data_IF_906980183629
#
_entry.id   IF_906980183629
#
_cell.length_a   1.000
_cell.length_b   1.000
_cell.length_c   1.000
_cell.angle_alpha   90.00
_cell.angle_beta   90.00
_cell.angle_gamma   90.00
#
_symmetry.space_group_name_H-M   'P 1'
#
loop_
_entity.id
_entity.type
_entity.pdbx_description
1 polymer ?
#
# COMPACT_ATOMS: atom_id res chain seq x y z
N UNK A 1 2.91 -18.47 31.01
CA UNK A 1 3.05 -18.13 29.51
C UNK A 1 2.57 -16.79 30.23
N UNK A 2 3.09 -15.54 30.20
CA UNK A 2 2.53 -14.23 30.02
C UNK A 2 1.84 -13.90 29.71
N UNK A 3 0.70 -13.87 29.39
CA UNK A 3 -0.53 -13.23 28.74
C UNK A 3 -0.10 -11.98 28.50
N UNK A 4 -0.16 -10.87 27.71
CA UNK A 4 0.38 -9.62 27.34
C UNK A 4 -0.91 -9.10 27.03
N UNK A 5 -1.23 -7.59 27.40
CA UNK A 5 -2.67 -7.05 27.50
C UNK A 5 -2.39 -5.67 27.93
N UNK A 6 -3.44 -5.14 26.93
CA UNK A 6 -3.27 -3.80 26.43
C UNK A 6 -5.19 -3.15 26.93
N UNK A 7 -5.44 -2.15 27.86
CA UNK A 7 -6.43 -1.44 28.27
C UNK A 7 -6.43 -0.25 27.62
N UNK A 8 -7.92 -0.19 26.71
CA UNK A 8 -8.33 1.22 26.14
C UNK A 8 -9.16 1.60 26.92
N UNK A 9 -9.68 3.06 27.40
CA UNK A 9 -10.66 3.65 27.44
C UNK A 9 -11.84 3.55 26.53
N UNK A 10 -11.56 3.72 25.14
CA UNK A 10 -11.90 3.51 23.96
C UNK A 10 -11.35 2.76 23.21
N UNK A 11 -12.33 2.04 23.01
CA UNK A 11 -11.84 0.94 20.85
C UNK A 11 -12.55 1.40 20.08
N UNK A 12 -12.11 1.19 19.16
CA UNK A 12 -12.93 0.79 17.61
C UNK A 12 -12.76 -0.70 17.15
N UNK A 13 -14.17 -1.08 17.81
CA UNK A 13 -14.05 -2.82 17.31
C UNK A 13 -15.21 -3.08 16.36
N UNK A 14 -15.00 -4.23 15.71
CA UNK A 14 -16.06 -4.43 14.21
C UNK A 14 -17.62 -4.32 14.18
N UNK A 15 -18.10 -4.47 15.90
CA UNK A 15 -19.06 -4.27 16.44
C UNK A 15 -19.46 -2.66 16.32
N UNK A 16 -18.10 -1.39 16.61
CA UNK A 16 -18.68 -0.23 16.75
C UNK A 16 -17.60 -0.12 17.65
N UNK A 17 -17.93 1.53 18.13
CA UNK A 17 -17.02 1.88 19.49
C UNK A 17 -17.51 1.06 20.75
N UNK A 18 -16.42 1.16 21.41
CA UNK A 18 -16.74 0.32 22.84
C UNK A 18 -15.77 1.01 24.28
N UNK A 19 -16.38 0.86 25.01
CA UNK A 19 -15.55 1.55 26.35
C UNK A 19 -15.44 0.38 27.18
N UNK A 20 -13.77 0.85 27.67
CA UNK A 20 -12.79 0.32 28.86
C UNK A 20 -12.65 -1.35 28.24
N UNK A 21 -12.13 -1.12 27.28
CA UNK A 21 -11.67 -2.11 26.71
C UNK A 21 -10.17 -3.17 26.80
N UNK A 22 -9.96 -4.47 27.38
CA UNK A 22 -9.15 -4.92 27.82
C UNK A 22 -8.92 -5.90 26.02
N UNK A 23 -7.67 -5.70 26.14
CA UNK A 23 -6.81 -6.62 24.54
C UNK A 23 -6.32 -7.67 25.07
N UNK A 24 -6.15 -8.87 24.61
CA UNK A 24 -4.96 -10.05 25.38
C UNK A 24 -4.70 -10.88 24.23
N UNK A 25 -3.58 -11.24 24.24
CA UNK A 25 -2.49 -11.49 23.01
C UNK A 25 -1.42 -12.62 23.07
N UNK A 26 -1.37 -13.31 22.47
CA UNK A 26 -0.28 -14.46 23.21
C UNK A 26 1.07 -14.14 22.60
N UNK A 27 1.78 -14.72 22.69
CA UNK A 27 3.41 -14.49 22.07
C UNK A 27 4.05 -14.43 20.93
N UNK A 28 2.60 -15.35 20.36
CA UNK A 28 2.77 -14.83 18.45
C UNK A 28 2.45 -13.90 18.28
N UNK A 29 1.63 -12.64 18.70
CA UNK A 29 0.99 -11.90 18.60
C UNK A 29 -0.68 -11.84 17.92
N UNK A 30 -0.97 -12.97 17.86
CA UNK A 30 -2.64 -13.19 17.96
C UNK A 30 -3.75 -12.57 19.35
N UNK A 31 -4.52 -11.73 19.27
CA UNK A 31 -5.17 -11.84 19.86
C UNK A 31 -6.07 -12.87 20.68
N UNK A 32 -6.24 -13.22 21.82
CA UNK A 32 -6.94 -14.32 22.43
C UNK A 32 -7.99 -13.79 23.17
N UNK A 33 -8.15 -13.00 23.14
CA UNK A 33 -9.42 -11.79 23.93
C UNK A 33 -9.70 -10.55 23.95
N UNK A 34 -10.90 -9.97 23.97
CA UNK A 34 -11.36 -8.94 23.82
C UNK A 34 -12.21 -8.88 24.59
N UNK A 35 -12.22 -8.04 25.27
CA UNK A 35 -13.03 -7.59 26.63
C UNK A 35 -13.44 -6.51 27.02
N UNK A 36 -15.23 -6.13 27.00
CA UNK A 36 -15.73 -4.66 26.92
C UNK A 36 -16.20 -4.26 27.91
N UNK A 37 -16.32 -3.17 28.93
CA UNK A 37 -16.57 -2.69 30.10
C UNK A 37 -15.77 -3.91 31.18
N UNK A 38 -14.57 -3.65 30.85
CA UNK A 38 -13.71 -4.36 31.71
C UNK A 38 -12.60 -3.54 32.70
N UNK A 39 -12.56 -3.84 33.72
CA UNK A 39 -11.68 -3.08 35.19
C UNK A 39 -10.54 -3.52 34.35
N UNK A 40 -9.86 -2.07 34.17
CA UNK A 40 -7.87 -2.32 33.86
C UNK A 40 -7.32 -3.15 35.26
N UNK A 41 -6.56 -4.41 35.24
CA UNK A 41 -6.38 -4.54 35.47
C UNK A 41 -4.51 -4.04 36.38
N UNK A 42 -4.17 -4.26 37.62
CA UNK A 42 -3.38 -3.44 38.16
C UNK A 42 -1.54 -3.75 37.18
N UNK A 43 -1.30 -2.92 36.55
CA UNK A 43 -0.06 -3.04 36.05
C UNK A 43 -0.23 -3.20 34.45
N UNK A 44 -1.16 -3.32 33.91
CA UNK A 44 -2.08 -2.95 32.70
C UNK A 44 -1.19 -2.05 31.87
N UNK A 45 -0.33 -2.41 30.63
CA UNK A 45 -0.12 -1.03 29.67
C UNK A 45 -1.79 -0.40 29.46
N UNK A 46 -1.67 0.98 29.54
CA UNK A 46 -2.84 1.69 28.55
C UNK A 46 -2.52 2.50 27.46
N UNK A 47 -3.73 2.75 27.00
CA UNK A 47 -3.33 3.64 25.37
C UNK A 47 -4.09 4.41 26.03
N UNK A 48 -2.71 5.45 24.82
CA UNK A 48 -2.73 7.17 25.73
C UNK A 48 -4.02 7.92 25.30
N UNK A 49 -4.81 7.15 24.40
CA UNK A 49 -5.81 7.30 23.53
C UNK A 49 -7.39 6.99 22.98
N UNK A 50 -8.01 6.79 22.40
CA UNK A 50 -8.90 6.12 22.07
C UNK A 50 -7.74 4.83 20.57
N UNK A 51 -8.48 3.74 20.88
CA UNK A 51 -7.94 2.48 20.10
C UNK A 51 -8.30 2.34 18.95
N UNK A 52 -7.94 2.26 17.36
CA UNK A 52 -8.04 1.67 16.74
C UNK A 52 -7.27 0.73 15.89
N UNK A 53 -8.01 0.11 14.85
CA UNK A 53 -7.03 -1.24 14.13
C UNK A 53 -6.17 -0.28 13.77
N UNK A 54 -4.68 -0.77 13.22
CA UNK A 54 -3.92 -0.33 12.62
C UNK A 54 -4.37 -0.65 11.01
N UNK A 55 -4.05 0.58 10.29
CA UNK A 55 -4.20 0.49 8.97
C UNK A 55 -3.66 0.13 7.66
N UNK A 56 -3.90 -0.72 7.14
CA UNK A 56 -3.30 -1.55 6.08
C UNK A 56 -2.68 -0.55 4.67
N UNK A 57 -1.33 -0.18 4.23
CA UNK A 57 -0.80 0.18 2.94
C UNK A 57 -1.26 -0.52 1.77
N UNK A 58 -1.96 -0.33 1.41
CA UNK A 58 -2.70 -0.94 -0.34
C UNK A 58 -1.31 -1.36 -1.36
N UNK A 59 -0.73 0.08 -1.31
CA UNK A 59 0.41 0.59 -2.34
C UNK A 59 1.41 1.23 -2.05
N UNK A 60 2.64 0.33 -1.90
CA UNK A 60 4.15 1.00 -1.94
C UNK A 60 4.97 0.31 -2.87
N UNK A 61 5.83 2.00 -3.51
CA UNK A 61 7.11 1.47 -3.80
C UNK A 61 8.38 1.87 -3.03
N UNK A 62 8.41 1.53 -1.96
CA UNK A 62 9.79 2.00 -1.20
C UNK A 62 11.15 2.77 -1.80
N UNK A 63 11.31 2.33 -2.84
CA UNK A 63 12.94 2.81 -2.97
C UNK A 63 12.64 4.21 -3.51
N UNK A 64 11.15 4.45 -3.81
CA UNK A 64 10.65 5.76 -4.64
C UNK A 64 10.83 6.78 -3.43
N UNK A 65 10.57 6.41 -1.83
CA UNK A 65 11.05 7.64 -1.00
C UNK A 65 12.82 8.44 -0.90
N UNK A 66 12.58 7.06 -1.87
CA UNK A 66 14.69 8.55 -1.52
C UNK A 66 14.73 9.52 -2.79
N UNK A 67 13.50 10.19 -3.71
CA UNK A 67 13.32 11.16 -4.32
C UNK A 67 12.34 11.89 -4.04
N UNK A 68 11.83 12.04 -2.80
CA UNK A 68 10.38 12.61 -2.10
C UNK A 68 10.92 14.24 -2.47
N UNK A 69 10.04 14.45 -2.86
CA UNK A 69 10.39 16.68 -2.62
C UNK A 69 11.51 16.85 -3.26
N UNK A 70 12.41 15.65 -4.67
CA UNK A 70 13.14 16.47 -5.33
C UNK A 70 12.36 16.24 -6.88
N UNK A 71 10.79 16.28 -7.40
CA UNK A 71 10.19 15.86 -7.90
C UNK A 71 9.71 17.22 -8.39
N UNK A 72 9.11 18.63 -7.25
CA UNK A 72 8.78 19.35 -6.70
C UNK A 72 9.00 20.48 -7.75
N UNK A 73 10.22 20.65 -8.41
CA UNK A 73 10.69 21.38 -9.12
C UNK A 73 10.30 21.32 -10.67
N UNK A 74 9.55 22.49 -10.97
CA UNK A 74 8.68 22.75 -12.51
C UNK A 74 10.12 23.31 -13.44
N UNK A 75 10.34 22.14 -14.37
CA UNK A 75 11.00 22.49 -15.74
C UNK A 75 10.66 23.89 -16.17
N UNK A 76 11.52 23.62 -17.53
CA UNK A 76 11.07 25.01 -18.49
C UNK A 76 9.38 24.50 -19.28
N UNK A 77 9.48 23.27 -19.17
CA UNK A 77 7.68 22.70 -20.05
C UNK A 77 6.84 22.73 -18.72
N UNK A 78 6.10 22.28 -19.23
CA UNK A 78 4.76 21.72 -18.12
C UNK A 78 5.49 20.31 -17.91
N UNK A 79 5.01 20.05 -16.63
CA UNK A 79 5.51 19.13 -15.78
C UNK A 79 4.26 17.76 -15.94
N UNK A 80 4.58 16.67 -15.77
CA UNK A 80 3.30 15.19 -16.15
C UNK A 80 4.06 14.54 -14.86
N UNK A 81 3.07 13.52 -15.13
CA UNK A 81 3.42 11.72 -15.00
C UNK A 81 4.88 11.69 -15.85
N UNK A 82 5.10 11.97 -16.59
CA UNK A 82 5.88 11.71 -17.65
C UNK A 82 7.41 12.21 -17.28
N UNK A 83 7.58 13.62 -16.86
CA UNK A 83 8.72 14.21 -16.50
C UNK A 83 8.90 13.36 -15.37
N UNK A 84 8.08 12.97 -13.67
CA UNK A 84 8.26 12.41 -13.30
C UNK A 84 8.93 11.12 -13.27
N UNK A 85 7.96 10.06 -13.95
CA UNK A 85 8.44 9.10 -14.28
C UNK A 85 10.28 8.81 -14.96
N UNK A 86 10.58 9.58 -15.64
CA UNK A 86 11.75 10.09 -16.17
C UNK A 86 12.76 9.92 -14.97
N UNK A 87 12.53 10.97 -14.36
CA UNK A 87 13.92 10.94 -12.80
C UNK A 87 13.58 9.89 -11.96
N UNK A 88 12.60 9.26 -11.61
CA UNK A 88 12.39 8.31 -10.78
C UNK A 88 13.01 6.54 -11.67
N UNK A 89 13.07 6.88 -12.91
CA UNK A 89 13.87 5.86 -14.02
C UNK A 89 15.33 6.14 -13.53
N UNK A 90 16.30 7.36 -13.12
CA UNK A 90 17.19 7.57 -13.04
C UNK A 90 17.32 6.94 -11.17
N UNK A 91 17.14 7.37 -10.07
CA UNK A 91 16.99 6.43 -9.01
C UNK A 91 17.03 5.11 -9.11
N UNK A 92 16.06 4.31 -9.78
CA UNK A 92 15.80 3.19 -9.78
C UNK A 92 16.75 2.49 -10.41
N UNK A 93 18.20 3.26 -11.20
CA UNK A 93 19.02 2.62 -11.87
C UNK A 93 20.28 2.86 -11.04
N UNK A 94 19.89 3.99 -9.87
CA UNK A 94 21.45 3.91 -8.79
C UNK A 94 21.33 3.06 -7.64
N UNK A 95 20.08 2.57 -6.95
CA UNK A 95 19.80 2.16 -6.24
C UNK A 95 20.56 0.95 -5.64
N UNK A 96 21.24 0.66 -4.60
CA UNK A 96 22.53 -0.23 -4.03
C UNK A 96 21.02 -1.57 -3.39
N UNK A 97 21.28 -2.50 -3.20
CA UNK A 97 20.42 -3.68 -2.06
C UNK A 97 20.48 -2.66 -0.58
N UNK A 98 21.96 -2.12 -0.35
CA UNK A 98 22.02 -1.68 1.12
C UNK A 98 21.12 -0.15 1.53
N UNK A 99 21.26 0.44 -0.02
CA UNK A 99 20.31 1.68 -0.06
C UNK A 99 18.94 1.20 -0.25
N UNK A 100 18.46 0.23 -0.93
CA UNK A 100 17.06 0.03 -0.54
C UNK A 100 16.29 -0.84 0.74
N UNK A 101 17.27 -1.64 1.25
CA UNK A 101 17.32 -2.18 2.74
C UNK A 101 17.16 -0.27 3.86
N UNK A 102 18.23 0.52 3.95
CA UNK A 102 17.86 1.06 4.51
C UNK A 102 16.66 2.36 4.58
N UNK A 103 16.74 2.50 3.22
CA UNK A 103 15.70 3.64 2.44
C UNK A 103 13.61 2.81 2.88
N UNK A 104 14.05 1.54 2.89
CA UNK A 104 12.61 0.79 3.30
C UNK A 104 12.25 0.84 4.52
N UNK A 105 13.58 0.11 5.28
CA UNK A 105 12.96 -0.01 6.91
C UNK A 105 13.06 1.75 7.58
N UNK A 106 13.44 2.86 6.45
CA UNK A 106 12.73 4.27 7.31
C UNK A 106 11.84 4.42 6.79
N UNK A 107 11.26 4.14 5.78
CA UNK A 107 10.13 4.29 5.32
C UNK A 107 9.02 3.42 6.27
N UNK A 108 9.44 2.37 6.30
CA UNK A 108 8.18 2.11 7.03
C UNK A 108 8.28 1.70 8.95
N UNK A 109 8.67 2.43 9.31
CA UNK A 109 8.99 3.64 10.55
C UNK A 109 8.31 4.69 10.09
N UNK A 110 8.09 5.51 9.53
CA UNK A 110 7.41 6.47 8.89
C UNK A 110 5.89 6.18 8.96
N UNK A 111 5.73 5.20 8.16
CA UNK A 111 4.24 4.27 8.32
C UNK A 111 3.44 3.87 9.35
N UNK A 112 4.72 3.31 10.48
CA UNK A 112 4.08 2.62 11.62
C UNK A 112 3.70 4.19 12.51
N UNK A 113 4.65 5.41 12.26
CA UNK A 113 4.33 6.83 13.10
C UNK A 113 3.12 7.20 12.85
N UNK A 114 2.94 6.58 11.35
CA UNK A 114 1.42 7.82 10.77
C UNK A 114 -0.11 6.83 10.71
N UNK A 115 0.57 5.40 11.66
CA UNK A 115 -0.87 4.92 11.74
C UNK A 115 -0.76 3.35 11.05
N UNK A 116 -0.05 3.46 9.86
CA UNK A 116 -0.14 2.05 9.17
C UNK A 116 0.65 0.62 9.68
N UNK A 117 0.26 -0.39 10.03
CA UNK A 117 0.86 -1.25 10.18
C UNK A 117 0.91 -2.35 9.72
N UNK A 118 0.69 -2.90 8.40
CA UNK A 118 1.01 -3.40 7.37
C UNK A 118 1.20 -2.93 5.68
N UNK A 119 1.99 -2.96 5.09
CA UNK A 119 2.46 -2.78 3.75
C UNK A 119 1.87 -3.80 2.35
N UNK A 120 1.81 -3.40 1.57
CA UNK A 120 1.49 -3.94 0.23
C UNK A 120 2.56 -3.55 -0.81
N UNK A 121 4.10 -4.12 -0.74
CA UNK A 121 5.19 -3.68 -1.35
C UNK A 121 4.84 -4.13 -3.01
N UNK A 122 4.98 -3.16 -3.71
CA UNK A 122 4.90 -3.57 -5.46
C UNK A 122 6.51 -3.20 -5.46
N UNK A 123 7.18 -4.41 -5.95
CA UNK A 123 8.41 -4.48 -5.87
C UNK A 123 9.06 -4.51 -7.19
N UNK A 124 9.13 -3.82 -8.14
CA UNK A 124 9.53 -3.96 -9.44
C UNK A 124 11.19 -3.84 -9.99
N UNK A 125 11.87 -3.67 -8.76
CA UNK A 125 13.85 -3.49 -9.12
C UNK A 125 14.25 -5.00 -8.71
N UNK A 126 14.44 -5.86 -9.76
CA UNK A 126 14.87 -6.86 -8.97
C UNK A 126 16.51 -7.08 -9.58
N UNK A 127 17.00 -6.35 -10.25
CA UNK A 127 18.29 -6.83 -11.30
C UNK A 127 19.10 -5.76 -11.04
N UNK A 128 20.66 -5.94 -11.31
CA UNK A 128 21.60 -4.84 -10.89
C UNK A 128 21.54 -3.85 -11.94
N UNK A 129 22.88 -3.36 -11.54
CA UNK A 129 22.58 -1.95 -12.51
C UNK A 129 22.68 -2.17 -13.70
N UNK A 130 23.32 -2.84 -14.51
CA UNK A 130 23.40 -3.52 -15.60
C UNK A 130 22.43 -3.84 -16.70
N UNK A 131 21.25 -4.48 -15.57
CA UNK A 131 20.05 -5.59 -15.89
C UNK A 131 20.06 -6.90 -15.98
N UNK A 132 21.34 -7.22 -15.52
CA UNK A 132 21.75 -8.66 -14.92
C UNK A 132 21.23 -9.07 -13.55
N UNK A 133 20.68 -10.47 -13.78
CA UNK A 133 20.18 -10.67 -12.00
C UNK A 133 21.86 -10.87 -11.08
N UNK A 134 20.98 -10.67 -9.98
CA UNK A 134 22.08 -10.87 -8.64
C UNK A 134 22.89 -11.96 -8.74
N UNK A 135 23.42 -12.78 -8.24
CA UNK A 135 24.10 -13.79 -7.96
C UNK A 135 22.79 -14.61 -6.57
N UNK A 136 22.62 -13.98 -6.33
CA UNK A 136 20.94 -14.24 -5.41
C UNK A 136 19.53 -13.90 -6.25
N UNK A 137 19.00 -14.11 -7.26
CA UNK A 137 18.27 -13.56 -7.53
C UNK A 137 16.72 -12.72 -6.92
N UNK A 138 16.82 -12.90 -5.87
CA UNK A 138 15.83 -13.01 -4.85
C UNK A 138 16.48 -11.77 -3.90
N UNK A 139 17.57 -11.28 -3.52
CA UNK A 139 18.81 -10.43 -3.42
C UNK A 139 17.90 -8.95 -2.78
N UNK A 140 17.02 -8.02 -3.83
CA UNK A 140 16.29 -6.67 -3.12
C UNK A 140 14.91 -6.88 -2.99
N UNK A 141 14.32 -8.40 -3.05
CA UNK A 141 13.27 -8.72 -2.58
C UNK A 141 13.27 -9.44 -1.25
N UNK A 142 14.82 -9.85 -0.59
CA UNK A 142 15.01 -10.01 0.45
C UNK A 142 15.19 -9.04 1.23
N UNK A 143 15.85 -8.22 0.64
CA UNK A 143 16.14 -6.75 1.23
C UNK A 143 14.94 -5.96 1.90
N UNK A 144 13.37 -5.63 1.16
CA UNK A 144 12.27 -5.69 1.70
C UNK A 144 11.83 -6.59 3.23
N UNK A 145 11.63 -7.57 2.84
CA UNK A 145 12.03 -8.55 4.02
C UNK A 145 12.23 -8.11 5.48
N UNK A 146 13.61 -8.51 5.52
CA UNK A 146 14.71 -7.11 6.27
C UNK A 146 14.02 -6.68 7.07
N UNK A 147 13.80 -5.54 6.04
CA UNK A 147 12.97 -3.87 6.25
C UNK A 147 12.34 -4.30 6.82
N UNK A 148 11.26 -4.63 6.71
CA UNK A 148 9.92 -4.85 7.36
C UNK A 148 10.14 -5.56 8.90
N UNK A 149 10.83 -6.71 8.59
CA UNK A 149 11.21 -7.39 9.94
C UNK A 149 11.88 -6.20 11.04
N UNK A 150 13.01 -5.19 10.39
CA UNK A 150 13.06 -4.47 11.20
C UNK A 150 13.03 -3.64 12.03
N UNK A 151 11.45 -3.04 11.08
CA UNK A 151 10.77 -1.92 11.59
C UNK A 151 9.67 -2.58 12.41
N UNK A 152 9.66 -3.87 12.05
CA UNK A 152 8.05 -4.12 12.79
C UNK A 152 6.90 -4.35 11.88
N UNK A 153 6.83 -4.10 10.80
CA UNK A 153 5.96 -3.72 9.85
C UNK A 153 5.50 -5.35 9.32
N UNK A 154 4.20 -5.41 9.11
CA UNK A 154 3.52 -6.48 8.47
C UNK A 154 3.77 -6.14 6.98
N UNK A 155 4.06 -7.24 6.71
CA UNK A 155 4.43 -7.30 4.81
C UNK A 155 3.70 -8.02 4.06
N UNK A 156 3.25 -7.35 2.82
CA UNK A 156 2.70 -8.60 1.85
C UNK A 156 3.78 -7.92 0.51
N UNK A 157 4.39 -9.10 0.11
CA UNK A 157 5.45 -8.76 -0.67
C UNK A 157 4.87 -9.35 -1.91
N UNK A 158 5.17 -8.34 -3.39
CA UNK A 158 4.22 -8.11 -4.12
C UNK A 158 5.37 -8.21 -5.17
N UNK A 159 6.41 -9.10 -5.74
CA UNK A 159 7.55 -8.88 -6.78
C UNK A 159 6.87 -8.73 -8.24
N UNK A 160 7.03 -7.77 -8.92
CA UNK A 160 6.43 -7.32 -10.29
C UNK A 160 6.73 -8.32 -11.42
N UNK A 161 6.18 -8.56 -12.03
CA UNK A 161 6.15 -9.24 -13.45
C UNK A 161 5.95 -7.59 -14.88
N UNK A 162 7.30 -7.53 -15.23
CA UNK A 162 7.44 -6.18 -16.13
C UNK A 162 7.88 -6.39 -17.52
N UNK A 163 7.65 -6.62 -18.10
CA UNK A 163 8.37 -7.46 -19.55
C UNK A 163 8.04 -6.40 -21.23
N UNK A 164 7.31 -5.30 -21.02
CA UNK A 164 6.97 -4.63 -21.85
C UNK A 164 7.22 -2.80 -21.76
N UNK A 165 7.27 -2.04 -22.74
CA UNK A 165 7.20 -0.67 -22.36
C UNK A 165 5.98 -0.22 -22.43
N UNK A 166 4.88 -0.71 -23.52
CA UNK A 166 3.62 -0.41 -23.97
C UNK A 166 2.67 -1.66 -24.41
N UNK A 167 1.44 -1.33 -24.63
CA UNK A 167 0.59 -2.19 -25.22
C UNK A 167 1.06 -2.77 -26.67
N UNK A 168 1.13 -3.86 -27.07
CA UNK A 168 1.25 -4.62 -28.50
C UNK A 168 2.51 -5.16 -28.40
N UNK A 169 3.23 -5.42 -26.99
CA UNK A 169 4.68 -5.81 -26.84
C UNK A 169 5.47 -4.88 -27.22
N UNK A 170 5.64 -3.59 -26.99
CA UNK A 170 6.30 -2.65 -27.03
C UNK A 170 7.41 -2.88 -26.44
N UNK A 171 8.85 -2.91 -27.19
CA UNK A 171 10.26 -3.07 -26.60
C UNK A 171 10.67 -2.46 -25.52
N UNK A 172 11.14 -2.70 -24.28
CA UNK A 172 11.74 -2.11 -23.10
C UNK A 172 12.56 -1.26 -23.20
N UNK A 173 12.53 0.22 -22.92
CA UNK A 173 13.54 0.93 -23.05
C UNK A 173 14.40 0.97 -21.66
N UNK A 174 15.39 1.49 -22.09
CA UNK A 174 16.97 1.46 -21.17
C UNK A 174 16.41 1.57 -19.68
N UNK A 175 16.05 2.58 -19.60
CA UNK A 175 15.68 3.12 -17.99
C UNK A 175 14.75 1.58 -17.32
N UNK A 176 14.02 1.20 -18.06
CA UNK A 176 13.79 -0.36 -17.30
C UNK A 176 14.26 -1.29 -17.14
N UNK A 177 15.47 -1.41 -17.60
CA UNK A 177 16.69 -2.70 -17.51
C UNK A 177 16.20 -3.71 -16.53
N UNK A 178 16.42 -2.88 -15.39
CA UNK A 178 16.50 -3.45 -13.51
C UNK A 178 15.15 -4.02 -13.13
N UNK A 179 13.90 -3.97 -14.52
CA UNK A 179 12.95 -4.43 -13.67
C UNK A 179 11.92 -5.68 -14.74
N UNK A 180 12.86 -5.87 -16.07
CA UNK A 180 12.57 -6.82 -16.79
C UNK A 180 13.06 -7.93 -16.17
N UNK A 181 11.53 -8.79 -16.54
CA UNK A 181 11.67 -10.26 -16.18
C UNK A 181 10.59 -11.52 -17.28
N UNK A 182 11.17 -12.69 -17.61
CA UNK A 182 10.25 -13.23 -18.23
C UNK A 182 9.10 -14.03 -16.98
N UNK A 183 8.26 -14.40 -17.68
CA UNK A 183 6.83 -15.35 -17.19
C UNK A 183 7.71 -16.26 -16.23
N UNK A 184 8.89 -17.07 -16.53
CA UNK A 184 9.46 -18.28 -16.01
C UNK A 184 10.30 -17.92 -14.66
N UNK A 185 11.20 -17.12 -14.99
CA UNK A 185 11.94 -16.66 -14.16
C UNK A 185 11.25 -15.85 -13.28
N UNK A 186 10.01 -15.31 -13.30
CA UNK A 186 8.94 -14.58 -12.21
C UNK A 186 8.63 -16.27 -11.56
N UNK A 187 8.14 -16.51 -12.30
CA UNK A 187 7.43 -17.65 -11.23
C UNK A 187 8.52 -18.88 -10.28
N UNK A 188 9.99 -18.75 -11.21
CA UNK A 188 11.16 -19.54 -10.15
C UNK A 188 11.44 -18.34 -8.69
N UNK A 189 10.91 -17.07 -9.29
CA UNK A 189 11.19 -16.23 -8.02
C UNK A 189 10.60 -16.51 -6.87
N UNK A 190 9.11 -16.52 -6.90
CA UNK A 190 7.58 -16.72 -6.09
C UNK A 190 8.16 -17.81 -5.33
N UNK A 191 8.48 -18.77 -6.13
CA UNK A 191 8.76 -20.26 -6.05
C UNK A 191 9.82 -20.32 -4.93
N UNK A 192 10.89 -19.40 -5.03
CA UNK A 192 11.89 -18.94 -4.21
C UNK A 192 11.76 -18.27 -2.28
N UNK A 193 10.68 -17.52 -3.30
CA UNK A 193 10.41 -16.06 -1.87
C UNK A 193 9.50 -17.08 -0.79
N UNK A 194 8.31 -17.79 -1.71
CA UNK A 194 7.80 -18.49 -0.69
C UNK A 194 7.91 -19.07 0.93
N UNK A 195 8.83 -19.87 0.94
CA UNK A 195 9.27 -20.18 2.50
C UNK A 195 9.83 -18.77 3.28
N UNK A 196 10.83 -18.01 2.31
CA UNK A 196 11.18 -17.11 2.58
C UNK A 196 10.31 -15.93 3.72
N UNK A 197 9.29 -15.75 2.75
CA UNK A 197 8.07 -15.05 3.25
C UNK A 197 7.48 -15.56 4.58
N UNK A 198 7.10 -16.93 4.23
CA UNK A 198 6.76 -17.68 5.67
C UNK A 198 7.02 -17.99 7.01
N UNK A 199 8.51 -17.82 6.49
CA UNK A 199 9.64 -17.83 7.95
C UNK A 199 9.25 -16.57 8.63
N UNK A 200 9.08 -15.57 7.89
CA UNK A 200 9.22 -14.06 8.59
C UNK A 200 7.92 -13.77 9.04
N UNK A 201 6.61 -14.56 8.56
CA UNK A 201 5.33 -14.32 8.60
C UNK A 201 4.61 -12.75 7.72
N UNK A 202 5.59 -12.78 6.44
CA UNK A 202 4.96 -12.44 5.65
C UNK A 202 4.12 -13.12 4.65
N UNK A 203 3.50 -12.10 3.85
CA UNK A 203 2.72 -12.96 3.03
C UNK A 203 3.01 -12.38 1.45
N UNK A 204 3.24 -13.53 0.36
CA UNK A 204 3.46 -13.73 -1.07
C UNK A 204 2.63 -13.30 -1.64
N UNK A 205 2.53 -12.30 -2.72
CA UNK A 205 1.48 -12.32 -3.82
C UNK A 205 2.01 -11.94 -5.29
N UNK A 206 1.88 -11.33 -5.87
CA UNK A 206 2.10 -11.17 -7.52
C UNK A 206 2.00 -9.77 -8.07
N UNK A 207 2.35 -8.88 -8.70
CA UNK A 207 2.20 -7.73 -8.95
C UNK A 207 2.17 -7.66 -11.00
N UNK A 208 1.26 -8.07 -11.79
CA UNK A 208 1.31 -7.79 -13.26
C UNK A 208 1.43 -6.35 -13.16
N UNK A 209 2.07 -5.41 -13.32
CA UNK A 209 2.57 -4.14 -13.64
C UNK A 209 1.57 -3.16 -13.88
N UNK A 210 1.26 -3.87 -15.19
CA UNK A 210 -0.05 -3.04 -16.09
C UNK A 210 -0.21 -3.64 -16.90
N UNK A 211 -1.45 -3.55 -17.63
CA UNK A 211 -1.99 -3.99 -19.07
C UNK A 211 -0.58 -3.66 -19.87
N UNK A 212 -0.28 -2.61 -20.21
CA UNK A 212 1.14 -1.76 -20.77
C UNK A 212 2.10 -3.06 -20.96
N UNK A 213 2.65 -3.46 -19.63
CA UNK A 213 4.18 -4.03 -19.14
C UNK A 213 3.82 -5.53 -19.28
N UNK A 214 2.74 -6.20 -19.06
CA UNK A 214 2.80 -7.72 -19.03
C UNK A 214 1.41 -7.99 -20.28
N UNK A 215 2.24 -8.60 -21.45
CA UNK A 215 1.36 -9.33 -22.49
C UNK A 215 0.30 -10.43 -22.10
N UNK A 216 -0.59 -10.48 -22.72
CA UNK A 216 -1.96 -11.05 -22.36
C UNK A 216 -1.78 -12.61 -22.09
N UNK A 217 -1.09 -13.53 -22.98
CA UNK A 217 -0.60 -14.83 -22.50
C UNK A 217 0.32 -14.73 -21.05
N UNK A 218 1.26 -13.64 -21.01
CA UNK A 218 2.18 -14.12 -20.22
C UNK A 218 1.22 -13.79 -18.58
N UNK A 219 0.09 -12.70 -18.73
CA UNK A 219 -0.53 -12.48 -17.69
C UNK A 219 -0.97 -13.88 -16.96
N UNK A 220 -1.86 -14.49 -17.97
CA UNK A 220 -2.79 -15.68 -17.91
C UNK A 220 -1.47 -16.92 -17.54
N UNK A 221 -0.77 -16.95 -17.92
CA UNK A 221 0.50 -17.63 -17.56
C UNK A 221 1.08 -17.44 -16.33
N UNK A 222 1.30 -16.41 -15.69
CA UNK A 222 1.52 -15.90 -14.21
C UNK A 222 0.31 -15.63 -13.32
N UNK A 223 -0.68 -15.80 -13.39
CA UNK A 223 -1.47 -15.96 -12.96
C UNK A 223 -2.64 -17.67 -12.26
N UNK A 224 -1.90 -18.46 -13.50
CA UNK A 224 -2.21 -19.77 -12.86
C UNK A 224 -0.62 -20.29 -12.74
N UNK A 225 0.25 -19.84 -12.58
CA UNK A 225 1.18 -20.28 -11.43
C UNK A 225 1.11 -19.70 -10.45
N UNK A 226 0.83 -18.70 -10.37
CA UNK A 226 0.69 -17.84 -8.74
C UNK A 226 -0.07 -18.70 -8.18
N UNK A 227 -1.60 -19.35 -8.88
CA UNK A 227 -2.28 -20.01 -7.91
C UNK A 227 -1.94 -21.03 -8.12
N UNK A 228 -1.20 -22.22 -8.43
CA UNK A 228 -0.67 -22.84 -8.24
C UNK A 228 0.70 -23.38 -7.16
N UNK A 229 0.92 -22.24 -7.02
CA UNK A 229 1.62 -21.95 -6.07
C UNK A 229 1.15 -21.80 -4.55
N UNK A 230 -0.15 -20.61 -4.65
CA UNK A 230 -0.79 -20.31 -3.32
C UNK A 230 -2.31 -20.26 -4.06
N UNK A 231 -3.54 -20.58 -3.75
CA UNK A 231 -4.86 -20.08 -4.67
C UNK A 231 -5.19 -19.04 -4.05
N UNK A 232 -4.51 -18.50 -2.76
CA UNK A 232 -5.05 -17.00 -1.82
C UNK A 232 -3.90 -16.34 -2.12
N UNK A 233 -2.87 -16.58 -3.02
CA UNK A 233 -2.23 -15.27 -2.96
C UNK A 233 -2.94 -13.91 -3.68
N UNK A 234 -2.40 -12.46 -3.42
CA UNK A 234 -3.53 -11.20 -3.54
C UNK A 234 -2.72 -11.15 -5.17
N UNK A 235 -3.37 -10.61 -5.73
CA UNK A 235 -2.54 -10.21 -7.30
C UNK A 235 -2.98 -8.53 -7.32
N UNK A 236 -2.53 -7.59 -7.50
CA UNK A 236 -2.20 -6.19 -7.48
C UNK A 236 -1.60 -5.74 -9.27
N UNK A 237 -2.43 -4.85 -9.31
CA UNK A 237 -1.99 -4.24 -10.58
C UNK A 237 -2.97 -2.62 -10.92
N UNK A 238 -1.52 -1.93 -11.96
CA UNK A 238 -1.61 -0.62 -11.70
C UNK A 238 -2.86 -0.55 -13.12
N UNK A 239 -3.86 0.26 -12.90
CA UNK A 239 -4.92 0.23 -14.03
C UNK A 239 -5.81 1.45 -14.44
N UNK A 240 -5.98 1.84 -15.83
CA UNK A 240 -6.59 3.54 -15.78
C UNK A 240 -6.13 4.37 -15.00
N UNK A 241 -4.79 4.87 -14.77
CA UNK A 241 -4.04 5.53 -13.87
C UNK A 241 -4.66 6.84 -14.75
N UNK A 242 -3.90 6.63 -16.04
CA UNK A 242 -4.19 8.11 -16.69
C UNK A 242 -4.57 8.15 -17.85
N UNK A 243 -4.76 8.73 -18.25
CA UNK A 243 -6.27 8.87 -19.59
C UNK A 243 -5.25 8.88 -21.08
N UNK A 244 -3.69 8.91 -21.08
CA UNK A 244 -2.72 8.08 -22.17
C UNK A 244 -2.92 6.56 -21.98
N UNK A 245 -2.67 5.97 -20.78
CA UNK A 245 -2.99 4.68 -21.21
C UNK A 245 -4.28 4.15 -21.14
N UNK A 246 -5.49 4.93 -21.36
CA UNK A 246 -6.79 4.66 -21.35
C UNK A 246 -6.90 4.42 -23.15
N UNK A 247 -6.51 5.60 -23.92
CA UNK A 247 -6.35 5.88 -24.95
C UNK A 247 -5.81 5.13 -25.67
N UNK A 248 -4.67 4.69 -25.15
CA UNK A 248 -3.73 3.28 -26.04
C UNK A 248 -4.40 2.21 -25.81
N UNK A 249 -4.98 1.76 -24.85
CA UNK A 249 -5.68 0.16 -24.85
C UNK A 249 -6.84 0.22 -25.64
N UNK A 250 -7.29 1.42 -25.63
CA UNK A 250 -8.80 1.92 -26.72
C UNK A 250 -7.53 1.29 -28.00
N UNK A 251 -7.00 1.81 -28.26
CA UNK A 251 -6.31 2.01 -29.51
C UNK A 251 -5.43 0.57 -30.04
N UNK A 252 -5.37 -0.27 -29.16
CA UNK A 252 -4.73 -1.31 -28.95
C UNK A 252 -5.94 -2.28 -29.12
N UNK A 253 -6.68 -2.59 -28.35
CA UNK A 253 -7.26 -3.62 -28.04
C UNK A 253 -8.96 -3.55 -28.66
N UNK A 254 -9.66 -2.19 -28.64
CA UNK A 254 -11.05 -1.45 -28.33
C UNK A 254 -12.00 -1.49 -27.68
N UNK A 255 -10.71 -1.35 -26.37
CA UNK A 255 -11.80 -2.00 -25.02
C UNK A 255 -10.29 -1.12 -23.86
N UNK A 256 -11.36 -0.33 -22.88
CA UNK A 256 -10.74 0.27 -22.40
C UNK A 256 -10.31 -0.78 -20.89
N UNK A 257 -9.07 -0.10 -20.17
CA UNK A 257 -8.09 -1.32 -19.60
C UNK A 257 -9.05 -1.89 -18.33
N UNK A 258 -10.04 -1.51 -17.98
CA UNK A 258 -10.89 -1.99 -17.07
C UNK A 258 -11.65 -3.05 -17.52
N UNK A 259 -12.59 -2.95 -18.57
CA UNK A 259 -13.27 -3.71 -18.84
C UNK A 259 -12.24 -4.92 -20.13
N UNK A 260 -11.58 -4.62 -20.40
CA UNK A 260 -10.28 -5.50 -20.89
C UNK A 260 -9.89 -6.88 -19.80
N UNK A 261 -9.74 -5.80 -18.39
CA UNK A 261 -9.03 -7.05 -17.58
C UNK A 261 -10.30 -8.02 -17.32
N UNK A 262 -11.52 -7.39 -17.00
CA UNK A 262 -12.73 -8.09 -16.39
C UNK A 262 -13.03 -9.25 -17.54
N UNK A 263 -13.04 -9.48 -18.73
CA UNK A 263 -13.44 -9.67 -19.90
C UNK A 263 -12.24 -10.79 -20.08
N UNK A 264 -11.21 -10.99 -19.93
CA UNK A 264 -9.55 -11.58 -20.46
C UNK A 264 -8.79 -12.31 -18.17
N UNK A 265 -9.16 -11.58 -17.60
CA UNK A 265 -8.54 -12.26 -16.54
C UNK A 265 -9.53 -12.73 -15.06
N UNK A 266 -9.50 -13.80 -14.32
CA UNK A 266 -10.54 -14.18 -13.35
C UNK A 266 -10.06 -13.07 -11.92
N UNK A 267 -11.13 -11.65 -12.13
CA UNK A 267 -10.84 -10.55 -11.18
C UNK A 267 -11.76 -11.32 -10.25
N UNK A 268 -11.07 -10.98 -9.05
CA UNK A 268 -11.63 -11.86 -7.33
C UNK A 268 -11.25 -10.90 -6.68
N UNK A 269 -11.66 -11.20 -5.32
CA UNK A 269 -11.56 -10.64 -4.23
C UNK A 269 -9.97 -11.10 -3.86
N UNK A 270 -8.99 -11.62 -4.66
CA UNK A 270 -7.55 -11.56 -4.40
C UNK A 270 -7.13 -10.10 -4.68
N UNK A 271 -7.76 -9.55 -5.61
CA UNK A 271 -7.12 -8.34 -6.87
C UNK A 271 -7.10 -7.38 -5.97
N UNK A 272 -6.08 -6.31 -6.64
CA UNK A 272 -6.13 -4.72 -5.81
C UNK A 272 -5.88 -3.94 -7.30
N UNK A 273 -7.50 -3.64 -7.71
CA UNK A 273 -6.94 -2.55 -8.76
C UNK A 273 -6.44 -0.87 -8.16
N UNK A 274 -5.29 -0.58 -8.80
CA UNK A 274 -4.62 0.45 -8.15
C UNK A 274 -4.57 1.47 -8.99
N UNK A 275 -5.10 2.00 -8.21
CA UNK A 275 -5.60 3.76 -8.91
C UNK A 275 -6.82 3.65 -9.11
N UNK A 276 -7.27 2.98 -10.09
CA UNK A 276 -8.49 2.50 -11.12
C UNK A 276 -9.33 3.72 -11.28
N UNK A 277 -8.56 5.09 -11.41
CA UNK A 277 -9.06 6.73 -11.64
C UNK A 277 -9.87 6.56 -12.67
N UNK A 278 -9.42 6.34 -13.65
CA UNK A 278 -10.22 6.77 -15.14
C UNK A 278 -11.09 5.27 -15.86
N UNK A 279 -11.75 4.95 -14.55
CA UNK A 279 -12.93 4.06 -15.05
C UNK A 279 -14.07 4.67 -15.14
N UNK A 280 -15.13 4.30 -16.10
CA UNK A 280 -16.55 4.98 -16.42
C UNK A 280 -17.11 3.97 -15.42
N UNK A 281 -18.86 4.82 -14.81
CA UNK A 281 -19.70 4.56 -14.05
C UNK A 281 -19.84 3.06 -13.64
N UNK A 282 -20.17 2.34 -15.02
CA UNK A 282 -20.71 1.06 -15.88
C UNK A 282 -19.03 0.28 -15.15
N UNK A 283 -17.75 0.57 -15.57
CA UNK A 283 -16.62 -0.12 -15.03
C UNK A 283 -16.46 -0.29 -13.73
N UNK A 284 -16.34 0.92 -12.73
CA UNK A 284 -16.66 0.55 -11.33
C UNK A 284 -17.90 -0.50 -10.84
N UNK A 285 -18.92 -0.25 -11.16
CA UNK A 285 -20.01 -0.99 -10.50
C UNK A 285 -19.68 -2.38 -10.80
N UNK A 286 -19.32 -3.02 -11.93
CA UNK A 286 -18.67 -4.16 -12.27
C UNK A 286 -17.83 -4.69 -11.78
N UNK A 287 -16.59 -3.95 -12.23
CA UNK A 287 -15.43 -3.98 -10.77
C UNK A 287 -15.34 -4.40 -9.50
N UNK A 288 -16.45 -3.25 -9.10
CA UNK A 288 -16.79 -3.69 -7.50
C UNK A 288 -17.50 -5.10 -7.30
N UNK A 289 -18.57 -5.69 -8.49
CA UNK A 289 -18.95 -6.82 -7.93
C UNK A 289 -18.08 -7.90 -8.00
N UNK A 290 -17.18 -7.46 -8.80
CA UNK A 290 -16.15 -9.00 -8.60
C UNK A 290 -15.67 -9.35 -7.06
N UNK A 291 -15.66 -8.07 -6.19
CA UNK A 291 -15.22 -7.98 -5.07
C UNK A 291 -13.15 -7.81 -4.91
N UNK A 292 -12.93 -7.28 -6.16
CA UNK A 292 -11.92 -6.69 -5.88
C UNK A 292 -11.73 -5.45 -5.01
N UNK A 293 -10.74 -5.12 -4.66
CA UNK A 293 -10.14 -4.08 -3.92
C UNK A 293 -9.41 -2.72 -4.42
N UNK A 294 -9.68 -1.63 -4.69
CA UNK A 294 -9.73 -0.17 -5.08
C UNK A 294 -8.74 0.16 -4.10
N UNK A 295 -7.45 -0.15 -4.66
CA UNK A 295 -5.97 0.61 -3.80
C UNK A 295 -6.06 1.94 -4.13
N UNK A 296 -6.28 2.68 -3.79
CA UNK A 296 -6.48 4.31 -3.78
C UNK A 296 -4.95 4.93 -3.63
N UNK A 297 -4.58 5.40 -3.96
CA UNK A 297 -3.23 7.01 -3.77
C UNK A 297 -3.69 7.86 -3.63
N UNK A 298 -4.60 8.88 -2.88
CA UNK A 298 -5.00 10.08 -3.49
C UNK A 298 -4.27 11.08 -3.13
N UNK A 299 -3.40 11.04 -2.48
CA UNK A 299 -1.83 11.93 -2.44
C UNK A 299 -0.80 12.00 -3.45
N UNK A 300 -0.58 10.45 -4.11
CA UNK A 300 -0.01 10.48 -5.19
C UNK A 300 -0.62 10.63 -6.56
N UNK A 301 -2.11 10.74 -6.46
CA UNK A 301 -3.07 11.07 -7.45
C UNK A 301 -3.47 12.63 -7.73
N UNK A 302 -3.05 12.83 -6.95
CA UNK A 302 -3.31 14.42 -6.74
C UNK A 302 -1.75 15.50 -7.17
N UNK A 303 -0.70 14.69 -6.48
CA UNK A 303 0.79 15.48 -6.91
C UNK A 303 0.91 15.05 -8.31
N UNK A 304 1.00 13.99 -9.12
CA UNK A 304 1.13 13.94 -10.26
C UNK A 304 -0.46 14.06 -10.86
N UNK A 305 -1.42 14.34 -11.10
CA UNK A 305 -2.27 15.39 -11.52
C UNK A 305 -3.04 14.14 -12.39
N UNK A 306 -3.30 12.79 -11.51
CA UNK A 306 -3.56 11.76 -12.76
C UNK A 306 -4.84 12.04 -12.55
N UNK A 307 -5.72 12.43 -11.25
CA UNK A 307 -7.27 12.91 -11.62
C UNK A 307 -7.53 12.55 -10.51
N UNK A 308 -9.24 12.29 -9.93
CA UNK A 308 -10.24 11.83 -8.95
C UNK A 308 -10.81 10.34 -9.47
N UNK A 309 -10.51 9.46 -9.02
CA UNK A 309 -11.22 8.36 -8.38
C UNK A 309 -13.26 8.35 -7.98
N UNK A 310 -13.57 7.60 -8.87
CA UNK A 310 -15.10 7.58 -8.99
C UNK A 310 -15.67 6.90 -7.86
N UNK A 311 -15.59 7.33 -6.30
CA UNK A 311 -15.70 6.66 -5.29
C UNK A 311 -17.29 6.24 -5.36
N UNK A 312 -17.89 7.07 -5.45
CA UNK A 312 -19.56 7.45 -5.67
C UNK A 312 -20.47 6.01 -6.77
N UNK A 313 -19.78 5.64 -7.68
CA UNK A 313 -20.02 4.59 -8.53
C UNK A 313 -19.40 3.49 -7.62
N UNK A 314 -18.42 3.23 -7.29
CA UNK A 314 -17.18 1.97 -6.74
C UNK A 314 -18.87 1.97 -5.52
N UNK A 315 -18.95 2.75 -4.89
CA UNK A 315 -19.80 2.06 -3.36
C UNK A 315 -21.31 1.83 -3.81
N UNK A 316 -21.92 2.25 -5.30
CA UNK A 316 -22.87 1.16 -5.74
C UNK A 316 -22.59 0.24 -5.81
N UNK A 317 -21.53 -0.10 -6.01
CA UNK A 317 -21.05 -1.90 -6.20
C UNK A 317 -20.69 -2.55 -5.25
N UNK A 318 -21.23 -1.47 -4.12
CA UNK A 318 -20.68 -2.39 -3.14
C UNK A 318 -18.94 -3.16 -2.56
N UNK A 319 -18.31 -1.99 -3.37
CA UNK A 319 -17.19 -1.38 -3.68
C UNK A 319 -16.26 -1.74 -2.58
N UNK A 320 -15.07 -2.55 -1.66
CA UNK A 320 -14.19 -2.71 -1.38
C UNK A 320 -13.28 -1.72 -1.47
N UNK A 321 -12.36 -0.71 -0.32
CA UNK A 321 -11.19 0.64 -1.12
C UNK A 321 -10.47 0.16 0.25
N UNK A 322 -9.18 0.59 -0.31
CA UNK A 322 -8.33 0.80 0.59
C UNK A 322 -7.43 2.15 -0.14
N UNK A 323 -6.39 2.82 1.20
CA UNK A 323 -5.56 3.38 0.83
C UNK A 323 -4.13 3.12 1.02
N UNK A 324 -3.22 3.44 -0.22
CA UNK A 324 -1.84 3.71 -0.23
C UNK A 324 -1.03 4.84 -0.26
N UNK A 325 0.57 4.32 0.32
CA UNK A 325 1.00 6.34 0.11
C UNK A 325 2.20 6.15 -1.41
N UNK A 326 1.85 4.94 -1.94
CA UNK A 326 2.47 4.96 -3.38
C UNK A 326 4.00 5.34 -3.94
N UNK A 327 4.18 7.33 -4.54
CA UNK A 327 5.44 7.15 -4.50
C UNK A 327 5.81 8.10 -3.38
N UNK A 328 5.12 8.18 -1.78
CA UNK A 328 5.56 8.58 -0.80
C UNK A 328 5.82 10.17 -0.86
N UNK A 329 5.55 10.67 -1.51
CA UNK A 329 5.41 12.32 -1.48
C UNK A 329 4.56 13.08 -0.10
N UNK A 330 3.67 11.61 0.16
CA UNK A 330 2.81 12.07 1.54
C UNK A 330 2.73 10.58 2.32
N UNK A 331 3.27 10.51 3.82
CA UNK A 331 3.34 8.79 4.22
C UNK A 331 2.45 9.35 5.49
N UNK A 332 1.13 9.24 5.27
CA UNK A 332 0.49 9.91 6.42
C UNK A 332 -1.29 9.04 6.02
N UNK A 333 -1.72 8.16 6.96
CA UNK A 333 -2.95 7.84 6.54
C UNK A 333 -4.06 8.48 6.55
N UNK A 334 -4.17 9.51 7.76
CA UNK A 334 -5.02 10.12 7.70
C UNK A 334 -5.30 11.41 6.57
N UNK A 335 -4.35 11.41 6.02
CA UNK A 335 -4.34 12.84 4.95
C UNK A 335 -4.68 12.19 3.65
N UNK A 336 -4.25 10.71 3.66
CA UNK A 336 -5.14 9.95 2.02
C UNK A 336 -6.60 9.80 2.61
N UNK A 337 -6.84 9.48 3.19
CA UNK A 337 -8.63 9.42 4.15
C UNK A 337 -9.41 11.04 3.58
N UNK A 338 -8.36 12.04 4.26
CA UNK A 338 -9.20 13.68 4.03
C UNK A 338 -9.35 13.36 2.58
N UNK A 339 -7.81 13.47 1.82
CA UNK A 339 -7.99 13.58 0.70
C UNK A 339 -8.71 13.18 -0.50
N UNK A 340 -8.78 11.81 -0.77
CA UNK A 340 -9.74 11.15 -0.61
C UNK A 340 -11.37 11.31 -0.52
N UNK A 341 -11.80 11.86 0.74
CA UNK A 341 -13.10 12.94 0.59
C UNK A 341 -13.28 13.91 0.09
N UNK A 342 -11.94 14.69 0.42
CA UNK A 342 -12.32 15.99 -0.65
C UNK A 342 -11.90 16.25 -2.13
N UNK A 343 -11.50 15.70 -2.21
CA UNK A 343 -11.31 15.21 -4.05
C UNK A 343 -13.16 14.94 -4.29
N UNK A 344 -13.60 14.00 -3.47
CA UNK A 344 -14.94 13.92 -3.96
C UNK A 344 -16.22 14.83 -4.04
N UNK A 345 -15.34 15.94 -2.55
CA UNK A 345 -16.55 17.04 -2.58
C UNK A 345 -16.09 17.69 -3.58
N UNK A 346 -15.28 18.05 -3.84
CA UNK A 346 -14.78 18.97 -4.94
C UNK A 346 -15.25 18.49 -6.27
N UNK A 347 -15.19 17.40 -6.62
CA UNK A 347 -15.53 16.93 -8.00
C UNK A 347 -17.24 16.79 -7.93
N UNK A 348 -18.03 16.36 -7.05
CA UNK A 348 -19.61 16.74 -6.92
C UNK A 348 -19.91 17.97 -6.24
N UNK A 349 -19.68 18.66 -5.49
CA UNK A 349 -19.82 19.80 -5.20
C UNK A 349 -21.48 19.32 -4.11
N UNK A 350 -20.59 18.69 -3.40
CA UNK A 350 -21.86 17.61 -2.46
C UNK A 350 -20.79 17.83 -1.13
N UNK A 351 -21.19 17.71 0.09
CA UNK A 351 -21.01 17.25 1.64
C UNK A 351 -21.15 15.92 1.79
N UNK A 352 -19.69 15.38 2.58
CA UNK A 352 -19.88 13.86 3.15
C UNK A 352 -20.46 12.79 1.87
N UNK A 353 -19.80 12.57 1.35
CA UNK A 353 -20.34 11.75 -0.06
C UNK A 353 -19.24 10.30 0.57
N UNK A 354 -18.43 10.06 0.80
CA UNK A 354 -18.54 8.77 1.42
C UNK A 354 -19.02 8.56 2.64
N UNK A 355 -20.44 9.38 3.46
CA UNK A 355 -20.58 8.95 4.48
C UNK A 355 -22.37 8.14 3.74
N UNK A 356 -23.07 7.59 4.45
CA UNK A 356 -24.25 6.68 3.94
C UNK A 356 -25.02 6.76 5.08
N UNK A 357 -26.80 6.44 4.90
CA UNK A 357 -27.40 6.84 5.87
C UNK A 357 -27.40 5.83 7.36
N UNK A 358 -26.81 4.73 7.44
CA UNK A 358 -26.03 3.76 8.05
C UNK A 358 -25.29 4.14 8.86
N UNK A 359 -24.07 5.08 8.43
CA UNK A 359 -22.88 5.16 8.87
C UNK A 359 -22.91 7.38 8.23
N UNK A 360 -23.34 7.74 8.67
CA UNK A 360 -23.74 8.86 8.72
C UNK A 360 -22.40 10.16 8.95
N UNK A 361 -21.34 9.59 9.36
CA UNK A 361 -19.99 10.37 9.76
C UNK A 361 -19.29 9.24 8.68
N UNK A 362 -18.64 10.46 8.09
CA UNK A 362 -17.68 10.64 6.85
C UNK A 362 -16.60 9.84 7.93
N UNK A 363 -15.89 10.09 8.68
CA UNK A 363 -15.25 9.82 9.52
C UNK A 363 -14.92 8.34 10.16
N UNK A 364 -16.30 7.84 10.79
CA UNK A 364 -16.54 6.16 10.83
C UNK A 364 -16.28 5.71 9.57
N UNK A 365 -17.46 6.40 8.49
CA UNK A 365 -17.11 5.36 6.94
C UNK A 365 -15.63 4.94 6.64
N UNK A 366 -14.85 6.15 7.03
CA UNK A 366 -13.47 5.92 6.53
C UNK A 366 -12.49 5.41 7.40
N UNK A 367 -13.11 4.94 8.52
CA UNK A 367 -12.45 3.94 9.70
C UNK A 367 -12.51 2.31 9.38
N UNK A 368 -13.57 2.15 8.73
CA UNK A 368 -14.86 1.07 8.18
C UNK A 368 -14.19 0.68 7.29
N UNK A 369 -14.02 1.65 6.05
CA UNK A 369 -14.01 1.18 4.80
C UNK A 369 -12.78 0.30 4.11
N UNK A 370 -11.75 0.65 4.72
CA UNK A 370 -10.71 0.26 4.20
C UNK A 370 -10.20 -1.34 5.14
N UNK A 371 -11.04 -1.84 5.68
CA UNK A 371 -11.17 -3.20 6.32
C UNK A 371 -11.44 -3.93 5.25
N UNK A 372 -10.46 -4.86 4.85
CA UNK A 372 -10.77 -6.42 3.89
C UNK A 372 -11.68 -6.59 5.39
N UNK A 373 -13.42 -7.07 5.21
CA UNK A 373 -13.06 -8.83 5.46
C UNK A 373 -12.88 -9.83 5.30
N UNK A 374 -11.65 -9.72 6.24
CA UNK A 374 -10.44 -10.78 6.12
C UNK A 374 -10.93 -12.00 7.15
N UNK A 375 -11.36 -12.95 7.44
CA UNK A 375 -11.76 -13.71 8.24
C UNK A 375 -10.16 -14.17 9.13
N UNK A 376 -9.32 -13.32 9.57
CA UNK A 376 -8.09 -14.23 10.05
C UNK A 376 -7.91 -13.67 11.19
N UNK A 377 -7.26 -14.40 12.15
CA UNK A 377 -6.87 -14.21 13.69
C UNK A 377 -6.31 -13.08 13.71
N UNK A 378 -6.76 -11.89 13.94
CA UNK A 378 -6.00 -10.20 14.49
C UNK A 378 -4.85 -10.61 15.08
N UNK A 379 -3.76 -10.52 14.02
CA UNK A 379 -2.18 -10.29 15.05
C UNK A 379 -2.14 -9.27 15.30
N UNK A 380 -1.85 -9.28 16.69
CA UNK A 380 -1.29 -7.78 17.36
C UNK A 380 0.49 -7.81 16.54
N UNK A 381 0.83 -7.23 15.89
CA UNK A 381 1.96 -7.05 15.69
C UNK A 381 2.44 -5.80 16.30
N UNK A 382 3.05 -6.65 17.32
CA UNK A 382 4.33 -5.52 18.59
C UNK A 382 5.72 -5.86 17.68
N UNK A 383 6.38 -4.65 17.45
CA UNK A 383 7.80 -4.74 17.42
C UNK A 383 8.34 -5.56 18.21
N UNK A 384 8.47 -6.94 18.77
CA UNK A 384 9.23 -7.50 19.32
C UNK A 384 10.15 -7.33 18.62
N UNK A 385 11.34 -6.16 19.34
CA UNK A 385 12.75 -5.79 19.76
C UNK A 385 13.33 -7.33 20.57
N UNK A 386 14.14 -7.72 19.82
CA UNK A 386 15.57 -8.17 20.45
C UNK A 386 15.89 -7.71 21.22
N UNK A 387 16.70 -7.75 22.80
CA UNK A 387 16.98 -6.71 23.69
C UNK A 387 18.31 -6.19 23.02
N UNK A 388 17.98 -5.21 22.18
CA UNK A 388 19.05 -4.37 21.89
C UNK A 388 18.87 -3.06 22.77
N UNK A 389 19.75 -2.82 23.16
CA UNK A 389 19.72 -1.12 24.59
C UNK A 389 18.85 -0.14 23.66
N UNK A 390 17.46 0.36 23.82
CA UNK A 390 16.90 1.38 23.32
C UNK A 390 18.00 2.36 23.49
N UNK A 391 18.25 3.27 22.25
CA UNK A 391 18.25 4.45 21.62
C UNK A 391 18.07 5.56 22.29
N UNK A 392 18.92 6.19 23.24
CA UNK A 392 18.30 7.47 24.53
C UNK A 392 17.77 8.26 23.72
N UNK A 393 17.13 8.27 22.48
CA UNK A 393 16.27 9.72 22.06
C UNK A 393 14.96 8.71 22.10
N UNK A 394 15.03 7.01 22.11
CA UNK A 394 13.40 6.80 21.78
C UNK A 394 12.92 6.23 23.53
N UNK A 395 13.71 7.19 24.40
CA UNK A 395 12.82 7.41 25.71
C UNK A 395 12.03 8.43 26.25
N UNK A 396 12.11 9.15 25.22
CA UNK A 396 11.01 10.47 25.17
C UNK A 396 9.81 10.29 23.97
N UNK A 397 9.78 9.35 23.31
CA UNK A 397 8.55 8.80 22.61
C UNK A 397 7.31 7.99 23.42
N UNK A 398 5.97 8.46 23.55
CA UNK A 398 4.94 7.37 24.24
C UNK A 398 4.74 6.34 23.40
N UNK A 399 4.57 5.45 24.07
CA UNK A 399 5.23 4.09 23.80
C UNK A 399 3.80 4.18 22.77
N UNK A 400 3.72 4.05 21.53
CA UNK A 400 2.81 4.60 20.32
C UNK A 400 2.15 2.98 19.76
N UNK A 401 1.42 2.87 20.72
CA UNK A 401 0.23 1.39 19.71
C UNK A 401 -0.73 2.63 19.07
N UNK A 402 -1.01 2.10 17.99
CA UNK A 402 -1.52 2.56 16.68
C UNK A 402 -2.65 3.70 17.30
N UNK A 403 -2.39 4.49 17.81
CA UNK A 403 -3.37 5.87 18.41
C UNK A 403 -2.87 6.60 17.09
N UNK A 404 -3.63 6.99 15.79
CA UNK A 404 -3.52 7.73 14.90
C UNK A 404 -3.86 8.90 14.99
N UNK A 405 -4.17 9.44 16.34
CA UNK A 405 -4.42 10.48 16.80
C UNK A 405 -3.59 11.16 18.17
N UNK A 406 -2.69 12.10 17.60
CA UNK A 406 -1.51 12.40 18.86
C UNK A 406 -2.26 13.27 20.18
N UNK A 407 -2.17 13.03 21.00
CA UNK A 407 -2.92 13.73 21.89
C UNK A 407 -2.49 15.33 21.98
N UNK A 408 -1.68 15.81 21.42
CA UNK A 408 -1.13 17.17 21.47
C UNK A 408 -1.92 17.90 20.34
N UNK A 409 -3.04 18.98 20.96
CA UNK A 409 -3.03 20.03 19.93
C UNK A 409 -2.26 21.09 20.04
N UNK A 410 -0.96 20.53 18.90
CA UNK A 410 -0.79 21.80 17.65
C UNK A 410 -1.77 22.10 16.73
N UNK A 411 -1.86 23.43 16.73
CA UNK A 411 -2.95 23.54 15.39
C UNK A 411 -2.55 23.00 14.33
N UNK A 412 -4.19 23.04 13.19
CA UNK A 412 -4.03 22.18 11.81
C UNK A 412 -3.53 23.61 11.46
N UNK A 413 -2.19 24.03 11.24
CA UNK A 413 -1.83 24.45 10.08
C UNK A 413 -1.58 23.54 9.12
N UNK A 414 -1.65 23.12 7.76
CA UNK A 414 -1.15 22.75 6.49
C UNK A 414 0.62 22.77 7.04
N UNK A 415 1.27 21.70 7.49
CA UNK A 415 2.79 21.98 7.09
C UNK A 415 2.77 21.50 5.70
N UNK A 416 3.08 22.71 5.06
CA UNK A 416 4.17 23.03 4.37
C UNK A 416 4.88 21.73 4.27
N UNK A 417 4.92 20.97 2.84
CA UNK A 417 5.43 19.54 2.55
C UNK A 417 7.24 20.60 2.09
N UNK A 418 7.52 21.30 3.02
CA UNK A 418 8.99 22.23 2.49
C UNK A 418 9.89 21.47 3.25
N UNK A 419 11.26 20.64 2.96
CA UNK A 419 12.06 19.83 3.31
C UNK A 419 13.16 21.71 4.26
N UNK A 420 12.94 21.46 5.40
CA UNK A 420 14.22 22.44 5.71
C UNK A 420 15.31 22.35 5.14
N UNK A 421 15.56 23.61 4.75
CA UNK A 421 17.06 23.77 3.50
C UNK A 421 17.60 23.68 4.04
N UNK A 422 18.62 22.77 4.07
CA UNK A 422 19.99 22.34 5.12
C UNK A 422 20.89 23.28 3.64
N UNK A 423 21.28 24.24 3.86
CA UNK A 423 22.71 24.88 3.17
C UNK A 423 23.62 23.48 3.04
N UNK A 424 23.61 23.42 1.87
CA UNK A 424 25.13 22.79 0.94
C UNK A 424 25.29 23.59 -0.41
N UNK A 425 26.08 24.13 -0.02
CA UNK A 425 26.82 24.49 -1.41
C UNK A 425 27.80 23.33 -1.78
#
# INVERSE_FOLDING_TARGET
MSERSLFAAHALLPTGWARDVLLSWNEQGFLTEVETDAACPPGTLQAAGPLLPGMPNLHSHAFQRAFAGLTEYRGAAQDSFWSWRSLMYRFAAAITPEQLEAIATGLYVEMLEAGYTSVCEFHYVHHDHDGRPYADDAALSVCLLRAAARAGMGLTLLPVLYQTSGFGAAPPSEGQRRFIRSTDNMLALLQKLKPVCEAQGARLGLAPHSLRAVAPDSLREALAGLHALDATAPVHIHIAEQTAEVDACLAWSGQRPVQWLLDHAPVDARWCLVHATHMTPEESVLAARTGAVAGLCPSTEANLGDGIFDAASWLQGDGRWGVGSDSHACVNAAQELMLLEYSQRLATRQRNVLATADQPSVATAMTRGPWPAVPRPVRVQWPVWPSVSRPTWWRSMPSTFCCAICPRPRPCFLPTCLPATANLL
#
